data_IF_708202280753
#
_entry.id   IF_708202280753
#
_cell.length_a   1.000
_cell.length_b   1.000
_cell.length_c   1.000
_cell.angle_alpha   90.00
_cell.angle_beta   90.00
_cell.angle_gamma   90.00
#
_symmetry.space_group_name_H-M   'P 1'
#
loop_
_entity.id
_entity.type
_entity.pdbx_description
1 polymer ?
#
# COMPACT_ATOMS: atom_id res chain seq x y z
N UNK A 1 -5.58 -8.93 -4.80
CA UNK A 1 -5.21 -7.68 -4.65
C UNK A 1 -4.20 -7.34 -6.50
N UNK A 2 -4.53 -5.74 -6.33
CA UNK A 2 -4.23 -5.70 -7.85
C UNK A 2 -2.94 -3.98 -7.52
N UNK A 3 -2.16 -4.11 -8.62
CA UNK A 3 -0.99 -2.86 -8.53
C UNK A 3 0.50 -3.10 -8.78
N UNK A 4 1.31 -2.40 -7.82
CA UNK A 4 2.61 -2.24 -8.19
C UNK A 4 3.40 -3.14 -7.50
N UNK A 5 4.79 -3.12 -7.15
CA UNK A 5 5.87 -3.77 -6.11
C UNK A 5 5.20 -3.27 -4.70
N UNK A 6 4.66 -2.22 -4.90
CA UNK A 6 4.24 -1.50 -3.48
C UNK A 6 2.67 -2.29 -2.85
N UNK A 7 1.90 -2.98 -4.05
CA UNK A 7 0.88 -3.92 -3.45
C UNK A 7 2.07 -5.19 -3.66
N UNK A 8 2.42 -6.06 -4.41
CA UNK A 8 3.25 -6.86 -4.01
C UNK A 8 4.20 -6.84 -2.46
N UNK A 9 4.82 -5.97 -2.16
CA UNK A 9 5.09 -6.19 -0.43
C UNK A 9 4.31 -6.39 0.41
N UNK A 10 3.41 -5.84 0.04
CA UNK A 10 1.95 -6.25 1.22
C UNK A 10 1.64 -7.84 1.01
N UNK A 11 1.90 -9.06 0.28
CA UNK A 11 1.59 -9.99 0.54
C UNK A 11 1.64 -10.58 1.41
N UNK A 12 3.22 -10.37 2.03
CA UNK A 12 3.83 -11.02 3.26
C UNK A 12 2.97 -10.86 3.84
N UNK A 13 2.55 -9.93 4.38
CA UNK A 13 1.13 -9.42 5.36
C UNK A 13 -0.05 -10.11 5.46
N UNK A 14 -0.66 -10.77 4.14
CA UNK A 14 -1.74 -11.15 3.46
C UNK A 14 -2.09 -12.59 3.34
N UNK A 15 -1.05 -12.84 3.13
CA UNK A 15 -0.85 -14.54 2.56
C UNK A 15 -1.41 -15.56 4.07
N UNK A 16 -0.67 -15.20 4.80
CA UNK A 16 -1.30 -16.02 6.28
C UNK A 16 -2.91 -16.02 6.38
N UNK A 17 -3.33 -14.90 6.15
CA UNK A 17 -4.89 -14.54 6.32
C UNK A 17 -5.59 -15.05 5.37
N UNK A 18 -4.78 -15.19 4.17
CA UNK A 18 -6.02 -16.17 3.12
C UNK A 18 -6.02 -17.75 3.75
N UNK A 19 -4.85 -18.61 4.04
CA UNK A 19 -4.94 -19.48 5.01
C UNK A 19 -5.52 -19.75 5.77
N UNK A 20 -5.64 -19.27 6.96
CA UNK A 20 -6.53 -18.63 8.21
C UNK A 20 -8.08 -18.71 7.59
N UNK A 21 -8.27 -17.88 6.74
CA UNK A 21 -9.84 -17.64 6.66
C UNK A 21 -10.40 -18.49 5.39
N UNK A 22 -9.32 -19.41 4.83
CA UNK A 22 -9.52 -19.92 3.45
C UNK A 22 -10.22 -19.10 2.18
N UNK A 23 -9.55 -18.17 2.23
CA UNK A 23 -9.69 -17.06 1.08
C UNK A 23 -8.54 -17.44 0.04
N UNK A 24 -9.38 -17.24 -1.33
CA UNK A 24 -8.35 -17.61 -2.66
C UNK A 24 -7.84 -15.96 -2.95
N UNK A 25 -6.76 -15.51 -2.55
CA UNK A 25 -5.95 -14.59 -3.18
C UNK A 25 -5.50 -14.69 -4.68
N UNK A 26 -5.88 -13.55 -5.14
CA UNK A 26 -5.29 -13.81 -6.44
C UNK A 26 -4.53 -12.55 -6.70
N UNK A 27 -2.98 -12.24 -7.16
CA UNK A 27 -2.59 -11.06 -7.62
C UNK A 27 -2.22 -10.91 -9.11
N UNK A 28 -2.17 -9.34 -9.56
CA UNK A 28 -2.75 -8.77 -10.46
C UNK A 28 -1.32 -7.73 -10.18
N UNK A 29 0.05 -8.38 -10.40
CA UNK A 29 0.80 -7.21 -10.20
C UNK A 29 1.55 -6.90 -11.48
N UNK A 30 1.90 -5.43 -11.55
CA UNK A 30 3.06 -4.76 -12.44
C UNK A 30 3.73 -3.93 -12.09
N UNK A 31 5.16 -3.99 -11.32
CA UNK A 31 5.97 -3.37 -10.71
C UNK A 31 5.85 -2.02 -11.28
N UNK A 32 5.73 -0.91 -10.48
CA UNK A 32 6.00 0.72 -10.78
C UNK A 32 5.01 1.26 -11.53
N UNK A 33 3.51 0.35 -11.55
CA UNK A 33 2.69 0.92 -12.00
C UNK A 33 1.45 1.00 -11.18
N UNK A 34 0.91 1.99 -11.07
CA UNK A 34 -0.42 2.52 -10.01
C UNK A 34 -1.53 1.69 -10.47
N UNK A 35 -2.61 1.48 -10.20
CA UNK A 35 -4.04 1.12 -10.02
C UNK A 35 -4.79 1.97 -10.85
N UNK A 36 -4.79 2.71 -12.00
CA UNK A 36 -5.41 3.86 -12.64
C UNK A 36 -5.30 3.86 -13.80
N UNK A 37 -6.24 4.50 -14.53
CA UNK A 37 -5.97 4.89 -15.91
C UNK A 37 -5.84 6.41 -16.50
N UNK A 38 -5.21 6.07 -17.67
CA UNK A 38 -4.37 7.67 -18.01
C UNK A 38 -3.76 8.36 -17.07
N UNK A 39 -2.97 8.00 -16.11
CA UNK A 39 -2.08 8.03 -15.20
C UNK A 39 -0.78 8.30 -16.25
N UNK A 40 0.04 8.90 -15.64
CA UNK A 40 2.09 9.06 -16.61
C UNK A 40 2.16 7.74 -16.66
N UNK A 41 2.24 7.05 -15.56
CA UNK A 41 2.68 5.47 -15.73
C UNK A 41 2.95 4.76 -16.62
N UNK A 42 4.34 4.02 -17.14
CA UNK A 42 4.32 3.15 -17.84
C UNK A 42 3.91 2.34 -18.56
N UNK A 43 2.48 1.96 -18.03
CA UNK A 43 1.75 0.47 -18.34
C UNK A 43 0.36 1.09 -18.30
N UNK A 44 -0.28 2.21 -19.17
CA UNK A 44 -1.36 2.74 -18.93
C UNK A 44 -2.61 1.62 -19.91
N UNK A 45 -2.22 0.64 -20.48
CA UNK A 45 -3.09 -0.22 -20.97
C UNK A 45 -3.41 -1.82 -19.58
N UNK A 46 -2.22 -1.48 -18.50
CA UNK A 46 -2.09 -2.82 -17.85
C UNK A 46 -3.39 -2.44 -16.79
N UNK A 47 -3.38 -1.45 -16.27
CA UNK A 47 -4.72 -1.05 -15.10
C UNK A 47 -6.11 -1.06 -16.08
N UNK A 48 -5.95 -0.97 -17.21
CA UNK A 48 -7.45 -1.15 -17.90
C UNK A 48 -7.54 -2.85 -17.98
N UNK A 49 -6.09 -4.01 -17.77
CA UNK A 49 -6.21 -5.03 -18.53
C UNK A 49 -7.05 -5.68 -17.02
N UNK A 50 -6.31 -5.00 -15.86
CA UNK A 50 -6.90 -5.81 -14.70
C UNK A 50 -7.79 -5.10 -14.29
N UNK A 51 -8.78 -3.78 -14.35
CA UNK A 51 -9.92 -3.97 -14.26
C UNK A 51 -11.39 -4.73 -14.98
N UNK A 52 -10.39 -5.17 -16.67
CA UNK A 52 -11.15 -6.00 -17.07
C UNK A 52 -11.23 -7.54 -16.76
N UNK A 53 -10.03 -7.81 -16.16
CA UNK A 53 -9.95 -9.37 -15.48
C UNK A 53 -11.09 -9.20 -14.43
N UNK A 54 -11.03 -8.33 -13.35
CA UNK A 54 -11.68 -8.19 -12.16
C UNK A 54 -13.14 -7.92 -12.51
N UNK A 55 -13.46 -7.03 -13.40
CA UNK A 55 -14.71 -7.14 -13.54
C UNK A 55 -15.63 -8.58 -13.92
N UNK A 56 -15.05 -9.61 -14.96
CA UNK A 56 -14.87 -10.56 -15.43
C UNK A 56 -15.19 -11.68 -14.04
N UNK A 57 -14.65 -12.03 -13.77
CA UNK A 57 -14.27 -12.76 -12.20
C UNK A 57 -15.08 -12.71 -11.21
N UNK A 58 -15.20 -11.31 -10.72
CA UNK A 58 -15.86 -11.18 -9.99
C UNK A 58 -15.67 -11.12 -8.65
N UNK A 59 -14.51 -11.02 -7.71
CA UNK A 59 -14.36 -10.87 -6.53
C UNK A 59 -15.03 -10.22 -5.44
N UNK A 60 -15.03 -11.24 -3.97
CA UNK A 60 -15.54 -10.03 -3.05
C UNK A 60 -14.98 -8.70 -2.91
N UNK A 61 -13.56 -9.08 -2.69
CA UNK A 61 -12.86 -7.53 -2.52
C UNK A 61 -11.65 -7.33 -3.43
N UNK A 62 -11.59 -6.44 -3.70
CA UNK A 62 -10.13 -5.49 -4.80
C UNK A 62 -9.31 -4.80 -3.52
N UNK A 63 -7.86 -5.64 -3.28
CA UNK A 63 -6.96 -4.55 -2.82
C UNK A 63 -6.04 -4.09 -3.57
N UNK A 64 -5.99 -2.83 -3.07
CA UNK A 64 -4.88 -1.78 -4.33
C UNK A 64 -4.29 -1.11 -2.84
N UNK A 65 -2.89 -0.49 -3.81
CA UNK A 65 -2.36 0.94 -3.25
C UNK A 65 -3.25 2.34 -3.38
N UNK A 66 -4.18 3.25 -2.70
CA UNK A 66 -4.46 4.11 -2.85
C UNK A 66 -4.00 5.24 -3.20
N UNK A 67 -2.86 4.93 -2.82
CA UNK A 67 -2.15 6.86 -2.87
C UNK A 67 -0.43 6.51 -3.63
N UNK A 68 0.11 7.35 -4.24
CA UNK A 68 1.66 7.26 -4.31
C UNK A 68 2.07 8.33 -3.50
N UNK A 69 3.30 7.98 -3.76
CA UNK A 69 4.45 8.41 -2.44
C UNK A 69 5.33 9.17 -3.99
N UNK A 70 6.35 10.36 -3.85
CA UNK A 70 7.13 10.89 -4.30
C UNK A 70 8.21 11.34 -3.69
N UNK A 71 9.63 11.52 -3.68
CA UNK A 71 10.61 11.22 -3.30
C UNK A 71 10.79 12.30 -2.25
N UNK A 72 11.23 12.02 -1.44
CA UNK A 72 11.35 13.02 0.07
C UNK A 72 10.24 14.14 0.24
N UNK A 73 8.97 13.98 -0.25
CA UNK A 73 8.15 14.93 -0.14
C UNK A 73 6.58 14.15 0.04
N UNK A 74 6.29 14.91 1.23
CA UNK A 74 5.24 14.59 1.60
C UNK A 74 4.12 15.51 0.98
N UNK A 75 4.29 16.86 0.55
CA UNK A 75 3.13 17.06 -0.23
C UNK A 75 3.28 16.86 -1.73
N UNK A 76 3.81 15.38 -2.30
CA UNK A 76 3.80 14.90 -3.18
C UNK A 76 3.02 13.69 -3.38
N UNK A 77 2.49 13.31 -1.95
CA UNK A 77 1.31 12.23 -1.67
C UNK A 77 0.55 12.82 -2.41
N UNK A 78 0.15 11.78 -3.63
CA UNK A 78 -1.36 11.92 -4.28
C UNK A 78 -2.38 10.54 -4.67
N UNK A 79 -3.48 10.41 -4.71
CA UNK A 79 -4.54 9.65 -5.49
C UNK A 79 -3.70 9.29 -6.75
N UNK A 80 -3.68 8.00 -7.34
CA UNK A 80 -3.19 7.66 -8.49
C UNK A 80 -4.16 8.13 -9.69
N UNK A 81 -3.34 8.68 -10.81
CA UNK A 81 -3.87 9.40 -11.44
C UNK A 81 -5.38 8.43 -12.21
N UNK A 82 -6.51 8.68 -12.37
CA UNK A 82 -7.42 7.64 -12.69
C UNK A 82 -7.79 6.63 -12.02
N UNK A 83 -7.77 6.76 -10.57
CA UNK A 83 -8.24 6.06 -9.34
C UNK A 83 -9.82 5.79 -9.56
N UNK A 84 -10.56 7.02 -9.59
CA UNK A 84 -11.54 7.11 -9.94
C UNK A 84 -11.85 5.96 -10.86
N UNK A 85 -11.46 6.02 -12.28
CA UNK A 85 -12.06 5.15 -12.95
C UNK A 85 -12.20 3.88 -13.21
N UNK A 86 -11.15 3.41 -12.24
CA UNK A 86 -11.00 1.72 -11.93
C UNK A 86 -12.03 1.19 -10.59
N UNK A 87 -12.10 2.07 -9.52
CA UNK A 87 -13.05 2.26 -8.80
C UNK A 87 -14.33 1.87 -8.78
N UNK A 88 -14.90 3.10 -9.58
CA UNK A 88 -16.11 3.12 -9.13
C UNK A 88 -16.81 2.10 -10.57
N UNK A 89 -16.16 1.29 -11.28
CA UNK A 89 -17.19 0.24 -12.11
C UNK A 89 -16.60 -0.99 -11.13
N UNK A 90 -15.65 -1.51 -10.20
CA UNK A 90 -15.75 -2.29 -9.02
C UNK A 90 -17.35 -2.05 -8.62
N UNK A 91 -17.30 -0.75 -7.57
CA UNK A 91 -18.16 -0.74 -6.85
C UNK A 91 -19.78 -0.75 -7.49
N UNK A 92 -20.11 -0.32 -8.90
CA UNK A 92 -20.98 -0.57 -9.44
C UNK A 92 -21.12 -2.23 -9.54
N UNK A 93 -20.07 -2.92 -9.87
CA UNK A 93 -20.64 -4.44 -9.62
C UNK A 93 -20.77 -4.91 -8.32
N UNK A 94 -20.68 -4.22 -6.99
CA UNK A 94 -21.04 -4.73 -6.01
C UNK A 94 -19.81 -5.19 -5.33
N UNK A 95 -18.43 -4.86 -6.51
CA UNK A 95 -17.20 -6.11 -5.79
C UNK A 95 -16.41 -4.53 -4.89
N UNK A 96 -16.14 -4.52 -3.45
CA UNK A 96 -16.19 -4.15 -2.70
C UNK A 96 -14.10 -3.68 -2.84
N UNK A 97 -13.84 -2.27 -2.58
CA UNK A 97 -12.30 -2.03 -2.82
C UNK A 97 -12.05 -1.58 -1.36
N UNK A 98 -10.73 -1.92 -1.21
CA UNK A 98 -9.82 -2.12 0.53
C UNK A 98 -8.45 -0.80 -0.27
N UNK A 99 -9.10 0.28 -0.83
CA UNK A 99 -7.44 1.22 -0.79
C UNK A 99 -6.83 1.09 0.34
N UNK A 100 -5.19 0.83 0.23
CA UNK A 100 -4.34 0.85 1.32
C UNK A 100 -3.55 2.54 1.02
N UNK A 101 -3.24 3.29 2.01
CA UNK A 101 -1.92 4.22 1.45
C UNK A 101 -0.61 3.58 1.36
N UNK A 102 -0.11 3.89 0.33
CA UNK A 102 1.38 3.50 0.19
C UNK A 102 2.47 3.99 0.79
N UNK A 103 3.73 3.21 0.88
CA UNK A 103 4.48 3.88 1.64
C UNK A 103 5.78 4.67 1.62
N UNK A 104 6.19 5.42 2.61
CA UNK A 104 6.78 6.57 2.16
C UNK A 104 8.38 6.05 1.05
N UNK A 105 8.46 7.37 0.46
CA UNK A 105 9.23 7.46 -0.16
C UNK A 105 10.47 8.25 0.05
N UNK A 106 11.60 7.97 0.32
CA UNK A 106 12.79 8.34 0.84
C UNK A 106 13.45 9.02 -0.21
N UNK A 107 14.73 10.44 0.23
CA UNK A 107 15.39 11.03 -0.76
C UNK A 107 16.46 9.84 -0.59
N UNK A 108 17.13 9.33 0.62
CA UNK A 108 18.21 8.63 0.56
C UNK A 108 17.73 6.99 0.90
N UNK A 109 17.95 5.75 0.66
CA UNK A 109 17.77 4.89 0.91
C UNK A 109 18.15 4.86 2.42
N UNK A 110 17.42 4.34 3.19
CA UNK A 110 17.29 4.78 4.91
C UNK A 110 18.78 3.14 5.06
N UNK A 111 18.92 1.96 3.84
CA UNK A 111 19.65 0.94 4.48
C UNK A 111 20.98 1.53 4.04
N UNK A 112 21.00 2.49 2.98
CA UNK A 112 21.93 3.01 2.33
C UNK A 112 22.83 3.77 3.99
N UNK A 113 22.12 4.36 4.05
CA UNK A 113 22.01 5.47 5.24
C UNK A 113 23.26 4.55 6.60
N UNK A 114 22.00 3.35 6.89
CA UNK A 114 22.81 2.82 8.11
C UNK A 114 23.85 2.46 7.64
N UNK A 115 23.77 1.52 6.96
CA UNK A 115 25.52 0.99 6.23
C UNK A 115 26.61 1.85 5.98
N UNK A 116 26.04 3.51 5.90
CA UNK A 116 27.26 4.11 5.55
C UNK A 116 27.66 4.74 7.30
N UNK A 117 26.55 4.97 7.86
CA UNK A 117 26.55 6.18 9.31
C UNK A 117 26.74 4.96 10.64
N UNK A 118 27.96 3.87 10.28
CA UNK A 118 28.48 2.84 11.45
C UNK A 118 27.93 3.56 12.76
N UNK A 119 27.99 4.59 13.38
CA UNK A 119 28.35 5.48 14.55
C UNK A 119 27.31 6.24 15.04
N UNK A 120 26.45 6.45 14.32
CA UNK A 120 24.94 7.47 14.06
C UNK A 120 23.84 6.94 13.56
N UNK A 121 23.51 5.86 13.35
CA UNK A 121 22.34 5.21 12.71
C UNK A 121 21.31 5.57 13.31
N UNK A 122 21.18 6.21 14.33
CA UNK A 122 19.54 7.44 14.64
C UNK A 122 19.60 8.08 13.41
N UNK A 123 20.36 8.81 12.68
CA UNK A 123 20.04 9.49 12.06
C UNK A 123 19.73 9.16 10.76
N UNK A 124 19.12 8.27 10.30
CA UNK A 124 18.63 7.63 9.12
C UNK A 124 16.94 7.56 9.41
N UNK A 125 16.68 8.02 11.01
CA UNK A 125 15.22 8.28 10.85
C UNK A 125 14.70 9.46 10.64
N UNK A 126 13.77 9.14 9.59
CA UNK A 126 13.68 10.19 8.67
C UNK A 126 11.52 10.76 9.70
N UNK A 127 11.29 12.04 10.26
CA UNK A 127 9.89 12.21 10.51
C UNK A 127 8.87 11.48 9.66
N UNK A 128 8.02 11.45 9.80
CA UNK A 128 6.64 11.12 9.05
C UNK A 128 6.30 12.11 8.63
N UNK A 129 6.13 13.17 8.49
CA UNK A 129 5.54 14.70 7.94
C UNK A 129 6.37 14.99 7.01
N UNK A 130 7.83 14.65 7.02
CA UNK A 130 8.69 15.00 5.93
C UNK A 130 8.43 14.27 4.52
N UNK A 131 7.55 12.88 4.75
CA UNK A 131 7.60 11.81 3.68
C UNK A 131 5.80 11.71 3.06
N UNK A 132 4.70 11.76 4.20
CA UNK A 132 3.58 12.08 3.98
C UNK A 132 2.68 12.86 4.12
N UNK A 133 1.96 12.60 3.26
CA UNK A 133 1.06 14.27 4.15
C UNK A 133 0.32 14.05 5.48
N UNK A 134 -0.40 14.91 5.76
CA UNK A 134 -0.92 14.40 7.53
C UNK A 134 -2.19 13.70 7.17
N UNK A 135 -2.87 13.83 6.10
CA UNK A 135 -3.89 13.19 5.91
C UNK A 135 -3.82 12.29 4.97
N UNK A 136 -4.32 10.93 4.72
CA UNK A 136 -4.17 10.45 3.65
C UNK A 136 -4.61 10.82 2.46
N UNK A 137 -4.36 11.00 1.36
CA UNK A 137 -5.25 11.93 0.01
C UNK A 137 -6.52 11.05 -0.57
N UNK A 138 -6.13 9.37 -0.21
CA UNK A 138 -7.45 8.31 -0.27
C UNK A 138 -8.61 8.25 0.46
N UNK A 139 -8.68 9.46 1.85
CA UNK A 139 -9.72 9.18 2.54
C UNK A 139 -10.86 9.94 2.16
N UNK A 140 -9.94 10.65 0.68
CA UNK A 140 -11.94 11.49 0.13
C UNK A 140 -12.40 10.55 -0.86
N UNK A 141 -11.98 9.33 -0.96
CA UNK A 141 -13.10 8.18 -1.57
C UNK A 141 -13.97 7.27 -0.03
N UNK A 142 -13.67 7.61 1.13
CA UNK A 142 -14.55 6.82 2.08
C UNK A 142 -16.09 7.04 2.37
N UNK A 143 -16.16 8.20 2.06
CA UNK A 143 -17.95 8.29 2.10
C UNK A 143 -18.73 7.21 0.66
N UNK A 144 -17.69 6.63 0.18
CA UNK A 144 -18.48 6.00 -0.57
C UNK A 144 -18.60 4.44 -0.53
N UNK A 145 -20.05 4.44 -0.30
CA UNK A 145 -20.57 2.67 -0.39
C UNK A 145 -19.23 1.95 -0.82
N UNK A 146 -18.82 0.77 -0.77
CA UNK A 146 -18.06 -0.03 -1.00
C UNK A 146 -16.82 -0.33 -0.72
N UNK A 147 -16.54 0.85 -0.56
CA UNK A 147 -14.91 1.55 -0.59
C UNK A 147 -14.01 1.36 1.19
N UNK A 148 -13.38 1.26 1.43
CA UNK A 148 -12.24 1.56 2.52
C UNK A 148 -11.22 1.88 2.61
N UNK A 149 -10.14 3.19 2.89
CA UNK A 149 -9.08 3.44 3.10
C UNK A 149 -8.47 2.80 4.14
N UNK A 150 -7.56 2.29 4.19
CA UNK A 150 -6.41 1.50 5.18
C UNK A 150 -5.02 2.38 5.21
N UNK A 151 -4.94 2.69 6.40
CA UNK A 151 -3.42 3.43 6.95
C UNK A 151 -2.23 2.49 7.55
N UNK A 152 -1.58 1.85 7.16
CA UNK A 152 -0.94 1.23 8.10
C UNK A 152 0.28 1.95 8.20
N UNK A 153 0.45 3.42 7.88
CA UNK A 153 2.06 3.59 8.66
C UNK A 153 2.28 3.55 9.62
N UNK A 154 1.56 3.15 10.68
CA UNK A 154 2.19 3.03 12.13
C UNK A 154 2.63 1.84 12.27
N UNK A 155 2.43 0.90 11.43
CA UNK A 155 3.48 -0.30 11.49
C UNK A 155 4.99 -0.14 10.99
N UNK A 156 5.00 1.20 10.40
CA UNK A 156 6.41 0.78 9.66
C UNK A 156 7.04 2.15 10.19
N UNK A 157 6.08 2.83 10.85
CA UNK A 157 6.95 4.42 11.27
C UNK A 157 5.67 4.63 12.08
N UNK A 158 6.19 4.08 13.49
CA UNK A 158 5.84 4.38 14.84
C UNK A 158 6.16 5.89 15.09
N UNK A 159 5.22 6.50 16.40
CA UNK A 159 5.52 7.77 16.95
C UNK A 159 5.95 9.01 15.73
N UNK A 160 5.40 8.77 14.90
CA UNK A 160 5.70 9.92 13.80
C UNK A 160 7.05 9.99 13.29
N UNK A 161 7.49 8.78 13.75
CA UNK A 161 8.92 8.21 12.81
C UNK A 161 9.58 7.08 12.11
N UNK A 162 10.07 7.21 11.22
CA UNK A 162 10.12 6.55 9.98
C UNK A 162 11.68 5.99 10.54
N UNK A 163 11.91 5.06 11.31
CA UNK A 163 13.11 4.17 11.69
C UNK A 163 13.77 3.20 10.15
N UNK A 164 14.81 3.01 10.60
CA UNK A 164 15.62 1.64 9.49
C UNK A 164 15.44 0.50 10.05
N UNK A 165 15.11 0.75 11.85
CA UNK A 165 15.40 -0.52 12.56
C UNK A 165 14.22 -1.03 13.15
N UNK A 166 13.24 -1.47 13.48
CA UNK A 166 12.40 -1.69 14.29
C UNK A 166 12.74 -2.92 15.15
N UNK A 167 13.04 -2.91 16.60
CA UNK A 167 13.21 -4.08 17.47
C UNK A 167 14.35 -4.67 16.84
N UNK A 168 14.54 -5.11 16.08
CA UNK A 168 15.99 -5.93 15.14
C UNK A 168 15.88 -6.53 13.74
N UNK A 169 14.99 -5.45 13.33
CA UNK A 169 14.53 -5.85 12.03
C UNK A 169 14.68 -4.94 11.63
N UNK A 170 15.25 -4.89 9.92
CA UNK A 170 15.76 -3.87 8.85
C UNK A 170 14.30 -3.40 8.25
N UNK A 171 13.60 -2.27 8.30
CA UNK A 171 12.15 -1.75 8.43
C UNK A 171 11.99 -1.98 6.20
N UNK A 172 13.41 -1.20 5.81
CA UNK A 172 13.13 -0.81 4.22
C UNK A 172 14.40 -1.93 3.90
N UNK A 173 14.13 -2.24 2.29
CA UNK A 173 14.95 -2.44 1.50
C UNK A 173 15.63 -2.02 0.90
N UNK A 174 14.86 -1.02 0.41
CA UNK A 174 15.75 0.22 -0.83
C UNK A 174 15.13 1.62 -0.50
N UNK A 175 14.85 3.07 -1.36
CA UNK A 175 14.04 4.02 -0.77
C UNK A 175 12.78 4.18 -0.66
N UNK A 176 11.92 2.93 -0.87
CA UNK A 176 10.53 2.81 -0.94
C UNK A 176 9.94 1.57 -0.23
N UNK A 177 10.46 0.54 -0.68
CA UNK A 177 10.17 -0.58 0.11
C UNK A 177 10.52 -1.29 1.20
N UNK A 178 9.62 -2.13 2.07
CA UNK A 178 9.45 -2.71 2.95
C UNK A 178 10.34 -4.26 2.83
N UNK A 179 11.15 -4.70 3.77
CA UNK A 179 11.64 -6.02 3.83
C UNK A 179 10.69 -6.83 4.03
N UNK A 180 10.87 -8.02 3.10
CA UNK A 180 9.74 -9.23 3.40
C UNK A 180 9.92 -9.68 4.78
N UNK A 181 10.93 -9.65 5.79
CA UNK A 181 11.32 -10.19 7.19
C UNK A 181 10.41 -9.46 7.77
N UNK A 182 10.44 -7.72 7.75
CA UNK A 182 9.57 -6.61 8.13
C UNK A 182 8.30 -6.61 8.22
N UNK A 183 7.90 -6.97 7.03
CA UNK A 183 6.88 -6.84 6.32
C UNK A 183 5.37 -8.49 7.08
N UNK A 184 6.77 -9.33 7.15
CA UNK A 184 6.06 -10.39 7.63
C UNK A 184 6.49 -10.39 9.37
N UNK A 185 6.60 -9.40 9.92
CA UNK A 185 6.56 -9.10 11.68
C UNK A 185 4.97 -8.26 11.55
N UNK A 186 4.90 -7.61 10.69
CA UNK A 186 3.58 -6.30 11.14
C UNK A 186 2.08 -7.86 10.26
N UNK A 187 2.37 -8.76 9.66
CA UNK A 187 1.39 -9.94 9.32
C UNK A 187 0.14 -9.85 9.80
N UNK A 188 0.15 -9.99 11.07
CA UNK A 188 -0.79 -10.03 12.36
C UNK A 188 -1.69 -8.50 12.22
N UNK A 189 -1.09 -7.60 12.41
CA UNK A 189 -1.88 -6.48 13.08
C UNK A 189 -2.26 -5.91 11.51
N UNK A 190 -1.48 -5.82 10.20
CA UNK A 190 -2.06 -5.91 9.17
C UNK A 190 -2.91 -6.77 8.49
N UNK A 191 -3.24 -7.87 9.14
CA UNK A 191 -4.45 -8.70 8.67
C UNK A 191 -5.57 -8.58 9.83
N UNK A 192 -5.20 -7.96 10.99
CA UNK A 192 -6.52 -7.70 11.48
C UNK A 192 -7.60 -6.68 11.03
N UNK A 193 -6.18 -5.15 10.63
CA UNK A 193 -7.11 -4.11 9.96
C UNK A 193 -7.70 -4.27 8.73
N UNK A 194 -7.08 -5.28 7.83
CA UNK A 194 -7.66 -5.95 6.70
C UNK A 194 -8.95 -6.61 6.82
N UNK A 195 -9.17 -7.72 7.52
CA UNK A 195 -9.54 -8.00 7.62
C UNK A 195 -11.19 -7.67 8.15
N UNK A 196 -10.89 -6.39 9.34
CA UNK A 196 -11.88 -5.76 9.84
C UNK A 196 -12.42 -4.29 8.65
N UNK A 197 -11.20 -3.88 8.01
CA UNK A 197 -12.35 -3.32 6.56
C UNK A 197 -12.86 -4.02 5.36
N UNK A 198 -12.36 -5.38 5.35
CA UNK A 198 -13.42 -6.32 4.35
C UNK A 198 -14.62 -6.72 5.30
N UNK A 199 -14.58 -6.83 6.32
CA UNK A 199 -15.79 -7.00 6.98
C UNK A 199 -17.04 -5.92 7.27
N UNK A 200 -16.45 -5.05 7.61
CA UNK A 200 -17.39 -3.57 7.25
C UNK A 200 -18.28 -3.16 5.80
N UNK A 201 -17.26 -3.83 5.03
CA UNK A 201 -17.88 -3.40 3.37
C UNK A 201 -18.96 -5.23 3.07
N UNK A 202 -18.59 -5.96 3.81
CA UNK A 202 -20.16 -7.28 3.52
C UNK A 202 -21.62 -6.86 4.35
N UNK A 203 -22.10 -6.62 3.29
CA UNK A 203 -23.48 -6.62 3.01
C UNK A 203 -24.82 -7.47 4.15
#
# INVERSE_FOLDING_TARGET
MVGSSHAQQLLAALLPIAEERNWQLVALLQPGCSFGIGGPDPCPQTSAAFLRYLLEVGPDVVVTMATRTEVGSADGEHAPLGFDDVVAPLLDQDIAVVGIRDTPRFETSPVDCWTRQRDSRESCTVPTSELLAPVSPAEAWDDRLGYRNLDLTDLYCPDDECPVVIGNVLVWMDHDHLTKDYASTMAAPARDRVIAAVEELSF
#
